data_IF_555439242185
#
_entry.id   IF_555439242185
#
_cell.length_a   1.000
_cell.length_b   1.000
_cell.length_c   1.000
_cell.angle_alpha   90.00
_cell.angle_beta   90.00
_cell.angle_gamma   90.00
#
_symmetry.space_group_name_H-M   'P 1'
#
loop_
_entity.id
_entity.type
_entity.pdbx_description
1 polymer ?
#
# COMPACT_ATOMS: atom_id res chain seq x y z
N UNK A 1 -5.86 -17.22 9.83
CA UNK A 1 -6.34 -17.57 8.69
C UNK A 1 -7.12 -17.33 8.01
N UNK A 2 -7.24 -17.39 6.47
CA UNK A 2 -8.36 -16.58 5.37
C UNK A 2 -8.78 -18.05 4.56
N UNK A 3 -10.02 -17.86 5.54
CA UNK A 3 -10.94 -18.86 5.02
C UNK A 3 -12.69 -18.35 4.54
N UNK A 4 -12.46 -19.04 3.03
CA UNK A 4 -13.51 -18.79 2.35
C UNK A 4 -14.69 -19.85 1.63
N UNK A 5 -15.48 -20.04 1.99
CA UNK A 5 -16.15 -20.98 1.43
C UNK A 5 -17.18 -20.64 0.29
N UNK A 6 -17.83 -21.30 0.13
CA UNK A 6 -18.43 -21.46 -1.35
C UNK A 6 -19.77 -20.77 -1.20
N UNK A 7 -20.67 -19.80 -1.69
CA UNK A 7 -22.12 -19.77 -1.29
C UNK A 7 -23.07 -20.42 -1.88
N UNK A 8 -24.07 -21.00 -1.56
CA UNK A 8 -25.16 -21.64 -2.10
C UNK A 8 -25.60 -20.27 -3.70
N UNK A 9 -25.70 -21.29 -4.83
CA UNK A 9 -26.04 -20.25 -6.30
C UNK A 9 -24.77 -19.43 -6.24
N UNK A 10 -24.04 -19.37 -5.69
CA UNK A 10 -22.62 -18.95 -6.58
C UNK A 10 -21.99 -19.24 -7.23
N UNK A 11 -21.47 -18.67 -8.91
CA UNK A 11 -20.48 -19.28 -9.35
C UNK A 11 -19.12 -19.55 -8.93
N UNK A 12 -18.58 -20.13 -9.44
CA UNK A 12 -16.99 -20.26 -8.94
C UNK A 12 -16.04 -19.20 -9.18
N UNK A 13 -16.00 -18.30 -10.10
CA UNK A 13 -15.49 -17.24 -10.43
C UNK A 13 -15.80 -15.99 -9.56
N UNK A 14 -16.92 -15.86 -9.51
CA UNK A 14 -17.76 -15.12 -7.74
C UNK A 14 -16.94 -15.77 -7.17
N UNK A 15 -16.57 -16.37 -6.21
CA UNK A 15 -15.65 -17.08 -5.16
C UNK A 15 -14.59 -16.48 -5.57
N UNK A 16 -13.96 -17.49 -6.33
CA UNK A 16 -12.18 -17.02 -7.03
C UNK A 16 -12.36 -15.29 -6.68
N UNK A 17 -13.03 -14.47 -7.31
CA UNK A 17 -12.90 -12.67 -6.95
C UNK A 17 -12.87 -12.05 -5.37
N UNK A 18 -13.94 -12.99 -4.68
CA UNK A 18 -13.67 -12.37 -3.56
C UNK A 18 -12.25 -12.85 -2.85
N UNK A 19 -11.77 -14.47 -3.04
CA UNK A 19 -10.53 -14.55 -2.32
C UNK A 19 -9.91 -13.43 -2.82
N UNK A 20 -9.35 -13.37 -4.04
CA UNK A 20 -8.35 -12.74 -4.58
C UNK A 20 -8.40 -11.10 -3.64
N UNK A 21 -9.79 -10.76 -3.65
CA UNK A 21 -9.85 -9.10 -3.20
C UNK A 21 -9.49 -9.27 -1.67
N UNK A 22 -10.05 -10.27 -0.92
CA UNK A 22 -9.74 -10.90 0.47
C UNK A 22 -8.22 -10.75 0.96
N UNK A 23 -7.34 -11.28 -0.17
CA UNK A 23 -5.75 -11.75 -0.35
C UNK A 23 -5.16 -10.56 -0.28
N UNK A 24 -5.81 -9.81 -1.23
CA UNK A 24 -5.24 -8.43 -1.07
C UNK A 24 -5.51 -7.29 0.10
N UNK A 25 -6.70 -7.56 0.42
CA UNK A 25 -7.16 -6.78 1.54
C UNK A 25 -6.44 -7.18 2.53
N UNK A 26 -6.37 -8.38 3.15
CA UNK A 26 -5.53 -8.97 4.55
C UNK A 26 -3.54 -8.53 3.91
N UNK A 27 -3.43 -8.23 3.19
CA UNK A 27 -1.73 -7.60 2.94
C UNK A 27 -0.91 -9.09 3.03
N UNK A 28 -1.28 -10.27 3.08
CA UNK A 28 -0.44 -10.99 3.13
C UNK A 28 0.53 -11.26 1.95
N UNK A 29 -0.06 -10.91 1.14
CA UNK A 29 0.81 -11.13 -0.46
C UNK A 29 1.92 -10.13 -0.08
N UNK A 30 1.35 -8.67 0.51
CA UNK A 30 2.82 -8.02 0.65
C UNK A 30 3.49 -8.53 1.77
N UNK A 31 3.21 -8.62 2.67
CA UNK A 31 3.74 -9.17 3.74
C UNK A 31 4.56 -10.43 3.32
N UNK A 32 4.41 -11.29 2.47
CA UNK A 32 4.84 -12.68 1.72
C UNK A 32 6.23 -12.19 1.12
N UNK A 33 5.83 -11.11 0.08
CA UNK A 33 6.88 -10.10 -0.35
C UNK A 33 7.87 -9.60 0.23
N UNK A 34 7.59 -8.81 1.45
CA UNK A 34 8.53 -8.49 1.54
C UNK A 34 9.64 -9.16 2.94
N UNK A 35 9.25 -10.31 3.42
CA UNK A 35 10.01 -11.32 3.84
C UNK A 35 10.41 -12.13 3.20
N UNK A 36 10.39 -12.35 1.76
CA UNK A 36 10.61 -13.13 1.15
C UNK A 36 12.47 -13.43 0.90
N UNK A 37 13.15 -12.37 1.53
CA UNK A 37 14.69 -11.69 1.45
C UNK A 37 15.44 -11.43 2.73
N UNK A 38 16.25 -12.10 2.82
CA UNK A 38 17.03 -11.29 4.20
C UNK A 38 17.41 -10.04 3.82
N UNK A 39 16.95 -8.94 4.89
CA UNK A 39 17.17 -7.30 5.18
C UNK A 39 17.86 -7.36 6.09
N UNK A 40 19.13 -6.46 5.69
CA UNK A 40 19.55 -6.13 7.32
C UNK A 40 19.08 -4.98 7.56
N UNK A 41 19.18 -4.66 9.10
CA UNK A 41 19.13 -3.55 9.45
C UNK A 41 19.51 -2.09 9.23
N UNK A 42 18.88 -1.28 9.29
CA UNK A 42 19.43 0.35 8.89
C UNK A 42 20.03 0.80 9.73
N UNK A 43 21.41 1.11 9.54
CA UNK A 43 22.11 2.12 10.10
C UNK A 43 21.98 3.49 10.17
N UNK A 44 22.29 3.80 11.46
CA UNK A 44 21.97 5.08 11.40
C UNK A 44 21.69 6.55 10.96
N UNK A 45 23.03 6.35 9.92
CA UNK A 45 22.71 7.38 9.05
C UNK A 45 21.87 7.44 7.54
N UNK A 46 21.24 5.71 7.24
CA UNK A 46 20.21 5.29 6.53
C UNK A 46 18.95 5.82 7.33
N UNK A 47 18.68 5.68 8.53
CA UNK A 47 17.83 6.21 9.18
C UNK A 47 17.42 7.46 8.58
N UNK A 48 18.56 8.16 9.20
CA UNK A 48 18.48 9.38 9.13
C UNK A 48 17.86 10.05 7.80
N UNK A 49 18.80 9.63 6.71
CA UNK A 49 18.51 9.86 5.54
C UNK A 49 17.19 9.75 5.18
N UNK A 50 16.31 8.72 5.38
CA UNK A 50 15.20 8.20 5.36
C UNK A 50 14.18 9.38 5.96
N UNK A 51 14.67 9.88 7.29
CA UNK A 51 13.84 10.74 7.82
C UNK A 51 13.85 12.28 6.85
N UNK A 52 14.62 12.57 6.78
CA UNK A 52 14.96 13.83 5.98
C UNK A 52 14.02 14.04 4.81
N UNK A 53 14.74 12.68 3.97
CA UNK A 53 13.41 12.80 2.87
C UNK A 53 12.21 12.60 2.88
N UNK A 54 12.12 12.07 4.19
CA UNK A 54 10.16 11.87 4.81
C UNK A 54 9.92 13.63 4.59
N UNK A 55 10.54 14.79 5.41
CA UNK A 55 9.83 15.87 5.94
C UNK A 55 10.27 16.43 4.72
N UNK A 56 11.03 16.49 3.56
CA UNK A 56 11.44 17.31 2.34
C UNK A 56 10.43 16.63 1.38
N UNK A 57 9.43 15.71 1.46
CA UNK A 57 8.36 15.15 0.72
C UNK A 57 7.48 15.66 1.39
N UNK A 58 6.82 15.54 2.76
CA UNK A 58 5.90 16.23 3.44
C UNK A 58 5.90 17.98 3.06
N UNK A 59 7.00 18.56 3.02
CA UNK A 59 6.69 19.73 2.78
C UNK A 59 6.41 20.50 1.16
N UNK A 60 7.00 19.81 0.22
CA UNK A 60 6.59 19.89 -1.09
C UNK A 60 5.45 19.40 -1.52
N UNK A 61 4.96 18.54 -0.80
CA UNK A 61 3.05 17.80 -1.08
C UNK A 61 2.68 19.49 0.01
N UNK A 62 2.80 19.82 0.74
CA UNK A 62 2.10 21.20 1.66
C UNK A 62 2.32 22.23 1.01
N UNK A 63 3.19 22.88 0.22
CA UNK A 63 3.92 23.75 -0.43
C UNK A 63 2.59 23.58 -1.96
N UNK A 64 3.04 22.35 -2.46
CA UNK A 64 1.57 22.05 -3.30
C UNK A 64 0.47 22.16 -3.71
N UNK A 65 -0.20 21.82 -2.35
CA UNK A 65 -1.69 22.32 -1.84
C UNK A 65 -1.93 23.63 -1.89
N UNK A 66 -0.76 24.25 -1.19
CA UNK A 66 -1.03 25.81 -1.02
C UNK A 66 -1.37 26.58 -2.37
N UNK A 67 0.00 25.83 -3.11
CA UNK A 67 -0.13 26.71 -4.78
C UNK A 67 -1.38 26.30 -5.12
N UNK A 68 -2.14 25.66 -5.27
CA UNK A 68 -3.59 25.03 -5.69
C UNK A 68 -2.81 23.54 -6.98
N UNK A 69 -1.58 23.52 -7.26
CA UNK A 69 -1.10 22.41 -8.07
C UNK A 69 -1.25 21.23 -7.81
N UNK A 70 -1.61 20.76 -6.88
CA UNK A 70 -2.34 19.62 -6.42
C UNK A 70 -3.22 19.58 -5.57
N UNK A 71 -4.76 19.04 -6.57
CA UNK A 71 -5.94 19.16 -5.32
C UNK A 71 -5.50 17.69 -4.69
N UNK A 72 -6.81 17.60 -3.83
CA UNK A 72 -7.15 16.47 -2.68
C UNK A 72 -7.78 15.22 -3.66
N UNK A 73 -7.90 15.18 -4.65
CA UNK A 73 -8.37 13.93 -5.51
C UNK A 73 -6.81 13.67 -6.16
N UNK A 74 -6.13 14.59 -6.43
CA UNK A 74 -4.71 13.85 -7.51
C UNK A 74 -4.13 12.98 -6.30
N UNK A 75 -4.53 13.32 -4.85
CA UNK A 75 -3.85 12.42 -3.32
C UNK A 75 -4.17 11.40 -3.72
N UNK A 76 -5.46 11.04 -3.74
CA UNK A 76 -6.58 10.08 -3.34
C UNK A 76 -6.42 8.81 -4.52
N UNK A 77 -5.75 9.25 -6.07
CA UNK A 77 -5.86 8.48 -6.89
C UNK A 77 -4.03 8.26 -6.91
N UNK A 78 -2.99 8.76 -6.16
CA UNK A 78 -1.58 7.82 -6.14
C UNK A 78 -1.70 6.84 -4.89
N UNK A 79 -2.80 7.48 -4.17
CA UNK A 79 -3.06 6.16 -3.14
C UNK A 79 -3.46 5.01 -3.91
N UNK A 80 -4.35 5.14 -4.55
CA UNK A 80 -5.10 4.04 -5.25
C UNK A 80 -4.20 2.76 -6.11
N UNK A 81 -3.54 3.87 -7.28
CA UNK A 81 -2.47 2.79 -7.89
C UNK A 81 -1.49 2.27 -7.44
N UNK A 82 -1.44 2.52 -6.11
CA UNK A 82 -0.06 1.29 -5.39
C UNK A 82 -0.69 0.29 -4.24
N UNK A 83 -2.02 0.17 -4.28
CA UNK A 83 -2.66 -0.03 -3.35
C UNK A 83 -3.16 -1.69 -4.47
#
# INVERSE_FOLDING_TARGET
>A
MLDIKRRKGESFESMLRRFTKRIQESGKMLQAKKIRFHTKKKNKNAARKSALRRIELATKREYLIKTGRLTEEDQRHQHRSYR
#
